data_IF_479216565466
#
_entry.id   IF_479216565466
#
_cell.length_a   1.000
_cell.length_b   1.000
_cell.length_c   1.000
_cell.angle_alpha   90.00
_cell.angle_beta   90.00
_cell.angle_gamma   90.00
#
_symmetry.space_group_name_H-M   'P 1'
#
loop_
_entity.id
_entity.type
_entity.pdbx_description
1 polymer ?
#
# COMPACT_ATOMS: atom_id res chain seq x y z
N UNK A 1 -54.34 27.48 7.13
CA UNK A 1 -54.05 27.34 5.56
C UNK A 1 -52.93 26.52 5.48
N UNK A 2 -53.53 25.05 5.40
CA UNK A 2 -53.29 23.95 5.15
C UNK A 2 -51.75 23.93 3.82
N UNK A 3 -50.41 23.97 4.39
CA UNK A 3 -49.74 24.06 3.37
C UNK A 3 -49.91 22.62 2.04
N UNK A 4 -49.86 23.23 0.75
CA UNK A 4 -49.83 21.60 0.15
C UNK A 4 -48.28 20.80 0.49
N UNK A 5 -48.21 19.45 0.97
CA UNK A 5 -47.26 18.79 0.73
C UNK A 5 -46.59 18.83 -0.23
N UNK A 6 -45.06 19.09 -0.53
CA UNK A 6 -44.29 19.26 -1.50
C UNK A 6 -44.46 17.82 -1.99
N UNK A 7 -44.53 18.06 -3.48
CA UNK A 7 -44.49 16.91 -4.08
C UNK A 7 -43.11 15.93 -4.12
N UNK A 8 -42.04 15.95 -3.57
CA UNK A 8 -41.01 15.08 -3.45
C UNK A 8 -40.80 14.21 -2.04
N UNK A 9 -41.72 14.94 -1.29
CA UNK A 9 -42.60 14.45 -0.53
C UNK A 9 -43.68 13.38 -0.44
N UNK A 10 -44.51 13.36 -1.27
CA UNK A 10 -45.11 12.62 -1.87
C UNK A 10 -44.31 11.22 -2.42
N UNK A 11 -43.76 11.74 -3.44
CA UNK A 11 -42.60 10.20 -4.14
C UNK A 11 -41.81 9.80 -2.95
N UNK A 12 -41.27 10.45 -1.77
CA UNK A 12 -41.14 9.60 -0.72
C UNK A 12 -41.93 8.71 0.01
N UNK A 13 -43.32 9.14 0.21
CA UNK A 13 -44.13 8.24 1.03
C UNK A 13 -44.47 7.21 -0.69
N UNK A 14 -44.87 7.76 -1.71
CA UNK A 14 -45.15 6.62 -2.75
C UNK A 14 -43.89 5.66 -3.19
N UNK A 15 -42.81 5.93 -3.21
CA UNK A 15 -41.85 4.74 -3.51
C UNK A 15 -41.81 3.26 -2.93
N UNK A 16 -42.74 2.59 -3.51
CA UNK A 16 -42.70 1.40 -3.32
C UNK A 16 -41.57 0.43 -2.27
N UNK A 17 -41.81 0.55 -1.24
CA UNK A 17 -40.60 -0.34 -0.20
C UNK A 17 -39.97 -0.02 0.02
N UNK A 18 -39.61 1.53 0.13
CA UNK A 18 -38.09 2.15 0.73
C UNK A 18 -38.57 3.57 1.64
N UNK A 19 -39.45 4.54 2.09
CA UNK A 19 -40.35 5.07 2.22
C UNK A 19 -39.36 6.05 3.05
N UNK A 20 -39.41 6.61 3.77
CA UNK A 20 -38.89 7.30 5.19
C UNK A 20 -38.27 6.36 5.38
N UNK A 21 -38.53 5.33 6.07
CA UNK A 21 -37.50 4.31 6.27
C UNK A 21 -36.00 3.79 5.59
N UNK A 22 -36.39 4.09 4.54
CA UNK A 22 -34.55 3.83 4.06
C UNK A 22 -33.47 4.33 3.92
N UNK A 23 -34.42 5.53 4.89
CA UNK A 23 -33.13 7.13 5.27
C UNK A 23 -32.60 6.69 6.49
N UNK A 24 -31.48 6.24 6.88
CA UNK A 24 -31.23 5.64 7.89
C UNK A 24 -31.05 6.62 9.50
N UNK A 25 -31.22 7.58 9.24
CA UNK A 25 -31.46 8.75 10.27
C UNK A 25 -33.01 8.61 10.67
N UNK A 26 -33.75 8.44 9.59
CA UNK A 26 -35.47 8.19 10.01
C UNK A 26 -35.73 7.00 10.41
N UNK A 27 -34.94 5.71 10.31
CA UNK A 27 -35.53 4.31 10.71
C UNK A 27 -36.13 3.91 11.84
N UNK A 28 -37.60 3.35 11.82
CA UNK A 28 -38.15 2.89 13.28
C UNK A 28 -38.67 4.20 13.14
N UNK A 29 -38.68 5.36 12.81
CA UNK A 29 -39.23 6.67 13.37
C UNK A 29 -40.87 6.82 12.96
N UNK A 30 -41.19 7.19 13.86
CA UNK A 30 -43.12 7.29 13.31
C UNK A 30 -43.30 8.46 11.97
N UNK A 31 -43.59 7.76 10.48
CA UNK A 31 -43.21 8.61 9.42
C UNK A 31 -44.27 9.79 9.02
N UNK A 32 -45.00 9.81 10.31
CA UNK A 32 -45.67 11.50 10.41
C UNK A 32 -45.42 12.85 10.90
N UNK A 33 -44.54 11.95 12.14
CA UNK A 33 -44.03 12.97 12.43
C UNK A 33 -42.78 13.75 11.94
N UNK A 34 -41.76 12.29 11.57
CA UNK A 34 -40.81 12.65 9.98
C UNK A 34 -41.15 13.64 9.06
N UNK A 35 -42.84 13.53 8.53
CA UNK A 35 -42.74 14.10 7.26
C UNK A 35 -43.34 15.95 7.89
N UNK A 36 -43.93 15.97 8.83
CA UNK A 36 -44.72 17.63 9.75
C UNK A 36 -43.05 18.37 9.81
N UNK A 37 -42.09 17.72 10.42
CA UNK A 37 -40.70 17.84 10.91
C UNK A 37 -39.97 18.78 9.90
N UNK A 38 -39.72 17.23 8.67
CA UNK A 38 -39.29 18.00 7.42
C UNK A 38 -39.92 18.88 5.92
N UNK A 39 -40.81 19.28 6.30
CA UNK A 39 -42.15 19.56 5.36
C UNK A 39 -41.40 20.96 4.78
N UNK A 40 -40.76 22.16 5.49
CA UNK A 40 -40.28 23.07 5.01
C UNK A 40 -39.12 23.03 4.55
N UNK A 41 -38.41 21.45 4.87
CA UNK A 41 -36.95 21.43 4.21
C UNK A 41 -36.72 21.22 2.84
N UNK A 42 -35.78 22.12 1.80
CA UNK A 42 -34.81 22.02 0.82
C UNK A 42 -34.69 20.59 -0.13
N UNK A 43 -34.93 20.54 -1.28
CA UNK A 43 -34.33 19.46 -1.78
C UNK A 43 -32.95 19.99 -2.96
N UNK A 44 -32.23 19.71 -2.76
CA UNK A 44 -30.98 20.47 -4.12
C UNK A 44 -30.52 19.32 -4.66
N UNK A 45 -31.00 19.45 -6.19
CA UNK A 45 -29.66 18.88 -7.31
C UNK A 45 -28.66 18.82 -6.80
N UNK A 46 -27.30 18.16 -7.16
CA UNK A 46 -26.02 18.48 -6.84
C UNK A 46 -25.32 17.71 -8.62
N UNK A 47 -24.99 18.66 -9.29
CA UNK A 47 -24.50 17.86 -10.71
C UNK A 47 -23.05 17.19 -10.34
N UNK A 48 -22.99 16.06 -11.22
CA UNK A 48 -22.22 14.96 -10.87
C UNK A 48 -20.79 16.19 -11.26
N UNK A 49 -19.36 16.13 -10.28
CA UNK A 49 -18.27 16.40 -10.09
C UNK A 49 -18.37 17.72 -8.97
N UNK A 50 -20.02 18.27 -8.85
CA UNK A 50 -19.70 19.56 -7.71
C UNK A 50 -19.83 19.35 -6.61
N UNK A 51 -18.85 20.25 -5.73
CA UNK A 51 -18.69 19.92 -4.35
C UNK A 51 -19.20 20.44 -3.52
N UNK A 52 -19.96 19.72 -2.62
CA UNK A 52 -20.68 20.13 -1.50
C UNK A 52 -20.59 20.55 0.04
N UNK A 53 -19.25 19.92 -0.13
CA UNK A 53 -18.80 20.14 1.13
C UNK A 53 -17.12 20.33 0.82
N UNK A 54 -16.14 21.52 1.92
CA UNK A 54 -14.66 21.46 1.60
C UNK A 54 -14.15 21.37 3.15
N UNK A 55 -13.11 20.89 3.33
CA UNK A 55 -12.38 21.17 4.50
C UNK A 55 -12.16 22.98 4.75
N UNK A 56 -12.48 23.10 6.14
CA UNK A 56 -12.46 24.43 6.52
C UNK A 56 -13.76 25.38 6.49
N UNK A 57 -14.69 24.90 5.89
CA UNK A 57 -15.43 25.77 4.97
C UNK A 57 -17.12 25.10 6.46
N UNK A 58 -17.35 26.64 6.73
CA UNK A 58 -18.28 26.32 8.12
C UNK A 58 -19.62 25.57 7.48
N UNK A 59 -20.02 25.22 8.17
CA UNK A 59 -21.63 24.07 7.62
C UNK A 59 -22.11 23.77 8.75
N UNK A 60 -23.87 23.85 8.85
CA UNK A 60 -24.54 24.22 9.92
C UNK A 60 -25.72 23.09 9.38
N UNK A 61 -25.44 22.57 8.29
CA UNK A 61 -26.50 21.44 7.52
C UNK A 61 -25.98 20.41 7.55
N UNK A 62 -27.28 19.52 7.49
CA UNK A 62 -27.27 17.94 7.45
C UNK A 62 -27.35 17.66 6.01
N UNK A 63 -26.81 16.89 5.31
CA UNK A 63 -27.35 16.78 3.84
C UNK A 63 -27.89 15.45 4.18
N UNK A 64 -29.01 15.16 3.45
CA UNK A 64 -29.45 13.32 3.18
C UNK A 64 -29.34 13.12 1.62
N UNK A 65 -28.37 12.19 1.50
CA UNK A 65 -28.61 11.46 0.26
C UNK A 65 -29.84 10.82 -0.08
N UNK A 66 -30.82 11.47 -1.30
CA UNK A 66 -31.93 10.79 -1.48
C UNK A 66 -31.86 9.76 -2.51
N UNK A 67 -31.04 10.33 -3.70
CA UNK A 67 -30.42 9.38 -5.20
C UNK A 67 -29.33 9.50 -5.69
N UNK A 68 -28.68 9.11 -6.37
CA UNK A 68 -27.41 9.25 -6.66
C UNK A 68 -26.24 8.62 -5.75
N UNK A 69 -24.82 9.46 -6.11
CA UNK A 69 -23.84 9.10 -5.47
C UNK A 69 -22.74 10.15 -5.15
N UNK A 70 -22.60 9.92 -3.64
CA UNK A 70 -21.50 10.76 -3.08
C UNK A 70 -20.00 10.32 -3.16
N UNK A 71 -19.30 10.69 -2.85
CA UNK A 71 -17.71 10.37 -2.00
C UNK A 71 -17.20 11.82 -1.16
N UNK A 72 -16.65 10.89 -0.31
CA UNK A 72 -16.13 11.63 1.03
C UNK A 72 -14.53 12.08 0.92
N UNK A 73 -13.60 12.62 0.79
CA UNK A 73 -12.10 12.40 0.07
C UNK A 73 -11.44 13.27 1.63
N UNK A 74 -10.62 12.41 2.40
CA UNK A 74 -10.07 13.42 3.63
C UNK A 74 -8.35 13.85 3.29
N UNK A 75 -8.30 13.62 2.11
CA UNK A 75 -7.05 14.28 1.25
C UNK A 75 -7.43 15.31 0.37
N UNK A 76 -6.63 16.31 0.04
CA UNK A 76 -6.99 17.15 -0.96
C UNK A 76 -7.05 16.84 -2.55
N UNK A 77 -5.91 15.56 -3.03
CA UNK A 77 -5.73 14.98 -3.92
C UNK A 77 -6.87 14.21 -4.19
N UNK A 78 -8.19 13.74 -3.91
CA UNK A 78 -8.91 13.30 -4.75
C UNK A 78 -9.31 12.51 -5.80
N UNK A 79 -8.54 11.40 -5.41
CA UNK A 79 -8.13 10.30 -6.12
C UNK A 79 -9.70 9.30 -5.96
N UNK A 80 -10.35 8.52 -6.77
CA UNK A 80 -10.90 7.72 -6.90
C UNK A 80 -10.79 6.66 -6.41
N UNK A 81 -9.84 5.93 -5.89
CA UNK A 81 -9.44 4.85 -4.60
C UNK A 81 -9.62 4.86 -3.34
N UNK A 82 -9.55 6.28 -2.92
CA UNK A 82 -9.67 6.78 -1.65
C UNK A 82 -10.68 7.10 -1.23
N UNK A 83 -11.55 7.78 -2.38
CA UNK A 83 -13.42 8.31 -1.77
C UNK A 83 -13.67 7.26 -1.22
N UNK A 84 -14.24 7.83 0.13
CA UNK A 84 -15.19 7.05 0.93
C UNK A 84 -16.68 7.08 0.57
N UNK A 85 -17.52 5.89 -0.59
CA UNK A 85 -18.91 5.95 -0.83
C UNK A 85 -19.83 6.56 0.26
N UNK A 86 -20.45 7.56 -0.05
CA UNK A 86 -21.92 7.19 0.45
C UNK A 86 -23.00 7.50 -0.22
N UNK A 87 -23.86 6.36 0.24
CA UNK A 87 -24.89 5.86 -0.45
C UNK A 87 -26.21 6.47 -0.27
N UNK A 88 -27.33 6.56 -1.05
CA UNK A 88 -28.49 6.91 -0.57
C UNK A 88 -29.42 6.18 0.72
N UNK A 89 -29.78 7.49 1.14
CA UNK A 89 -29.95 6.95 2.51
C UNK A 89 -28.95 7.55 4.16
N UNK A 90 -27.74 7.28 3.51
CA UNK A 90 -27.00 7.86 4.28
C UNK A 90 -27.10 9.86 4.29
N UNK A 91 -26.34 10.13 5.25
CA UNK A 91 -26.28 11.62 5.91
C UNK A 91 -24.97 12.00 5.64
N UNK A 92 -24.52 13.23 5.52
CA UNK A 92 -23.42 13.97 5.90
C UNK A 92 -23.67 15.34 6.47
N UNK A 93 -22.37 15.79 6.78
CA UNK A 93 -22.38 17.36 7.26
C UNK A 93 -22.86 17.67 8.98
N UNK A 94 -23.48 16.59 9.04
CA UNK A 94 -23.50 16.02 10.66
C UNK A 94 -22.78 16.44 11.61
N UNK A 95 -21.29 16.09 11.47
CA UNK A 95 -20.38 16.32 12.57
C UNK A 95 -20.58 17.94 12.70
N UNK A 96 -20.19 18.69 11.62
CA UNK A 96 -20.15 19.82 11.61
C UNK A 96 -21.99 21.29 12.34
N UNK A 97 -22.93 19.91 12.12
CA UNK A 97 -23.85 20.32 12.43
C UNK A 97 -24.20 20.16 14.29
N UNK A 98 -23.21 19.43 14.82
CA UNK A 98 -23.14 18.31 16.26
C UNK A 98 -22.26 19.63 16.82
N UNK A 99 -21.10 19.96 16.80
CA UNK A 99 -19.72 20.43 17.13
C UNK A 99 -19.64 22.11 16.91
N UNK A 100 -20.13 22.32 15.81
CA UNK A 100 -19.94 23.60 15.31
C UNK A 100 -18.85 24.04 14.66
N UNK A 101 -18.11 22.77 14.17
CA UNK A 101 -16.46 22.86 13.76
C UNK A 101 -17.22 23.18 12.05
N UNK A 102 -15.82 23.47 11.54
CA UNK A 102 -16.15 23.09 10.07
C UNK A 102 -15.98 21.54 9.68
N UNK A 103 -16.62 21.62 7.99
CA UNK A 103 -16.55 20.51 7.58
C UNK A 103 -14.83 19.68 7.55
N UNK A 104 -14.75 18.39 7.74
CA UNK A 104 -13.16 17.70 8.04
C UNK A 104 -13.13 17.35 6.40
N UNK A 105 -13.62 16.81 5.93
CA UNK A 105 -13.87 16.16 4.06
C UNK A 105 -14.36 17.12 3.12
N UNK A 106 -13.53 16.75 1.90
CA UNK A 106 -14.21 17.09 0.76
C UNK A 106 -15.54 15.75 0.36
N UNK A 107 -16.56 16.83 0.14
CA UNK A 107 -17.48 15.74 -0.19
C UNK A 107 -18.29 16.14 -1.74
N UNK A 108 -18.38 15.00 -2.91
CA UNK A 108 -18.43 15.24 -3.93
C UNK A 108 -19.29 14.46 -4.43
N UNK A 109 -20.23 14.86 -5.47
CA UNK A 109 -21.09 14.29 -6.32
C UNK A 109 -20.45 13.45 -7.23
N UNK A 110 -20.19 11.85 -7.34
CA UNK A 110 -20.02 11.02 -7.79
C UNK A 110 -21.44 10.84 -9.61
N UNK A 111 -22.10 11.28 -9.34
CA UNK A 111 -23.26 10.86 -9.96
C UNK A 111 -23.92 12.19 -9.54
N UNK A 112 -25.33 12.84 -10.67
CA UNK A 112 -26.00 13.46 -10.18
C UNK A 112 -27.01 13.02 -9.34
N UNK A 113 -27.05 14.18 -8.26
CA UNK A 113 -27.55 13.60 -6.41
C UNK A 113 -28.42 14.64 -5.99
N UNK A 114 -29.78 14.17 -5.24
CA UNK A 114 -30.69 14.80 -5.15
C UNK A 114 -30.37 14.45 -3.41
N UNK A 115 -30.32 15.85 -2.48
CA UNK A 115 -30.10 16.27 -1.25
C UNK A 115 -31.00 16.52 -0.52
N UNK A 116 -31.33 16.13 0.18
CA UNK A 116 -32.17 16.61 1.61
C UNK A 116 -31.61 17.58 2.18
N UNK A 117 -31.74 18.81 2.69
CA UNK A 117 -30.92 19.90 3.62
C UNK A 117 -32.17 20.21 4.64
N UNK A 118 -31.22 19.31 5.56
CA UNK A 118 -31.72 19.56 7.19
C UNK A 118 -30.62 20.51 8.01
N UNK A 119 -31.13 21.99 7.96
CA UNK A 119 -30.12 22.98 8.63
C UNK A 119 -30.18 22.29 10.41
N UNK A 120 -29.24 22.84 10.87
CA UNK A 120 -28.72 22.12 11.95
C UNK A 120 -30.23 22.54 13.45
N UNK A 121 -30.05 24.11 13.05
CA UNK A 121 -31.21 24.68 14.19
C UNK A 121 -32.76 23.97 13.95
N UNK A 122 -33.44 23.35 12.56
CA UNK A 122 -34.05 22.52 12.38
C UNK A 122 -34.57 21.30 13.09
N UNK A 123 -33.28 20.75 12.50
CA UNK A 123 -32.66 19.29 13.32
C UNK A 123 -32.71 19.58 14.98
N UNK A 124 -32.32 19.95 15.19
CA UNK A 124 -32.09 20.43 16.74
C UNK A 124 -33.63 20.61 17.40
N UNK A 125 -34.09 21.31 16.53
CA UNK A 125 -35.80 21.98 17.52
C UNK A 125 -37.06 20.88 17.17
N UNK A 126 -36.93 19.88 15.95
CA UNK A 126 -37.87 19.53 15.57
C UNK A 126 -37.48 18.06 15.61
N UNK A 127 -35.99 17.32 15.09
CA UNK A 127 -35.51 16.00 14.95
C UNK A 127 -35.18 15.17 16.01
N UNK A 128 -34.15 16.29 16.92
CA UNK A 128 -33.42 15.88 17.83
C UNK A 128 -34.44 14.90 18.99
N UNK A 129 -35.40 15.54 19.09
CA UNK A 129 -36.41 15.04 20.15
C UNK A 129 -37.11 13.63 19.53
N UNK A 130 -37.19 13.31 18.55
CA UNK A 130 -37.86 12.12 17.71
C UNK A 130 -36.95 10.76 18.60
N UNK A 131 -38.15 10.08 18.74
CA UNK A 131 -37.74 8.99 19.71
C UNK A 131 -36.79 8.06 18.33
N UNK A 132 -35.80 7.90 18.33
CA UNK A 132 -35.16 6.88 17.21
C UNK A 132 -33.96 8.19 16.55
N UNK A 133 -34.27 9.04 15.96
CA UNK A 133 -33.23 9.99 15.33
C UNK A 133 -32.77 10.12 15.46
N UNK A 134 -31.88 10.56 16.52
CA UNK A 134 -30.84 10.30 17.78
C UNK A 134 -30.02 9.32 17.78
N UNK A 135 -30.68 8.33 18.17
CA UNK A 135 -30.22 7.25 18.56
C UNK A 135 -29.50 6.39 16.76
N UNK A 136 -30.03 7.50 15.60
CA UNK A 136 -29.44 6.43 14.33
C UNK A 136 -28.81 7.52 13.99
N UNK A 137 -28.45 8.99 14.09
CA UNK A 137 -27.56 9.15 14.23
C UNK A 137 -25.94 9.27 14.66
N UNK A 138 -26.23 9.19 16.20
CA UNK A 138 -24.86 8.02 16.53
C UNK A 138 -24.77 6.90 16.48
N UNK A 139 -25.50 5.82 16.14
CA UNK A 139 -25.45 4.77 15.13
C UNK A 139 -25.03 5.06 14.09
N UNK A 140 -24.76 5.83 13.49
CA UNK A 140 -24.16 5.94 11.75
C UNK A 140 -23.21 6.90 12.20
N UNK A 141 -22.60 7.73 13.41
CA UNK A 141 -21.66 8.09 13.37
C UNK A 141 -20.06 7.37 14.05
N UNK A 142 -21.00 6.03 14.68
CA UNK A 142 -20.32 5.02 15.55
C UNK A 142 -19.61 4.17 14.77
N UNK A 143 -20.91 3.79 13.53
CA UNK A 143 -20.64 2.90 12.36
C UNK A 143 -19.35 3.37 11.78
N UNK A 144 -19.37 4.68 10.98
CA UNK A 144 -18.34 5.05 10.42
C UNK A 144 -17.17 5.21 11.43
N UNK A 145 -17.26 5.60 12.46
CA UNK A 145 -15.37 5.60 13.14
C UNK A 145 -15.02 4.27 13.46
N UNK A 146 -16.08 3.49 13.78
CA UNK A 146 -15.44 1.50 13.43
C UNK A 146 -14.80 1.06 12.51
N UNK A 147 -15.60 2.03 10.76
CA UNK A 147 -15.03 1.68 9.53
C UNK A 147 -13.76 2.24 9.52
N UNK A 148 -13.57 3.49 9.94
CA UNK A 148 -12.34 4.22 10.00
C UNK A 148 -11.11 3.53 10.96
N UNK A 149 -11.48 2.95 11.79
CA UNK A 149 -10.48 2.59 12.66
C UNK A 149 -10.12 1.22 11.59
N UNK A 150 -10.92 0.18 11.47
CA UNK A 150 -10.19 -0.90 10.81
C UNK A 150 -9.85 -1.09 9.73
N UNK A 151 -10.01 0.32 8.66
CA UNK A 151 -9.46 0.37 7.52
C UNK A 151 -7.76 0.97 7.99
N UNK A 152 -7.74 1.85 9.06
CA UNK A 152 -6.91 2.42 9.50
C UNK A 152 -5.52 1.55 10.37
N UNK A 153 -6.05 0.47 10.74
CA UNK A 153 -5.43 -0.29 11.59
C UNK A 153 -5.17 -1.70 10.47
N UNK A 154 -5.62 -1.69 9.12
CA UNK A 154 -4.90 -2.45 8.12
C UNK A 154 -3.85 -2.39 7.64
N UNK A 155 -3.95 -0.82 7.30
CA UNK A 155 -2.76 -0.10 6.53
C UNK A 155 -1.85 0.10 7.31
N UNK A 156 -1.71 0.38 8.82
CA UNK A 156 -1.17 0.21 9.56
C UNK A 156 -0.10 -1.51 9.55
N UNK A 157 -0.75 -2.34 9.26
CA UNK A 157 -0.45 -3.79 9.55
C UNK A 157 0.12 -3.88 8.37
N UNK A 158 -0.14 -3.69 7.31
CA UNK A 158 0.52 -3.62 5.60
C UNK A 158 1.81 -2.78 6.06
N UNK A 159 1.99 -1.78 6.45
CA UNK A 159 3.04 -1.02 6.44
C UNK A 159 4.35 -1.63 7.41
N UNK A 160 3.52 -1.88 8.37
CA UNK A 160 4.90 -2.77 9.07
C UNK A 160 4.94 -4.01 8.79
N UNK A 161 4.25 -4.93 8.30
CA UNK A 161 5.06 -6.13 7.19
C UNK A 161 6.02 -5.75 5.81
N UNK A 162 5.79 -4.60 5.44
CA UNK A 162 6.42 -4.21 4.46
C UNK A 162 7.99 -3.84 5.21
N UNK A 163 7.64 -3.13 5.59
CA UNK A 163 8.75 -2.68 6.76
C UNK A 163 9.73 -3.94 7.60
N UNK A 164 9.11 -4.92 8.21
CA UNK A 164 9.74 -5.90 8.11
C UNK A 164 10.52 -6.45 6.89
N UNK A 165 9.75 -6.78 6.05
CA UNK A 165 10.17 -7.67 5.12
C UNK A 165 11.73 -6.72 4.53
N UNK A 166 11.37 -5.22 4.26
CA UNK A 166 12.80 -4.78 4.07
C UNK A 166 13.96 -5.02 4.99
N UNK A 167 13.48 -4.89 5.63
CA UNK A 167 14.95 -5.33 6.89
C UNK A 167 15.12 -6.14 6.42
N UNK A 168 14.30 -7.92 6.95
CA UNK A 168 15.00 -8.47 6.36
C UNK A 168 16.00 -9.16 5.28
N UNK A 169 15.16 -8.11 3.97
CA UNK A 169 16.24 -7.74 2.83
C UNK A 169 17.73 -6.79 3.07
N UNK A 170 17.55 -6.24 3.69
CA UNK A 170 18.77 -5.29 4.07
C UNK A 170 19.90 -6.84 4.95
N UNK A 171 19.57 -7.40 6.10
CA UNK A 171 20.18 -8.16 6.81
C UNK A 171 20.71 -9.44 5.69
N UNK A 172 19.80 -10.01 4.58
CA UNK A 172 20.40 -10.85 3.40
C UNK A 172 21.58 -9.66 2.70
N UNK A 173 21.20 -8.84 2.24
CA UNK A 173 22.16 -7.82 1.60
C UNK A 173 23.70 -7.66 2.08
N UNK A 174 23.34 -7.18 3.32
CA UNK A 174 24.90 -7.28 4.35
C UNK A 174 25.37 -8.94 4.56
N UNK A 175 24.95 -9.73 4.58
CA UNK A 175 25.09 -11.17 5.03
C UNK A 175 25.82 -11.38 2.77
N UNK A 176 25.18 -11.59 2.20
CA UNK A 176 26.07 -11.30 0.80
C UNK A 176 27.27 -10.57 0.50
N UNK A 177 26.75 -9.47 0.67
CA UNK A 177 28.15 -8.21 0.74
C UNK A 177 29.56 -8.69 1.12
N UNK A 178 28.78 -9.44 2.94
CA UNK A 178 30.34 -9.65 3.45
C UNK A 178 31.17 -10.96 2.82
N UNK A 179 30.32 -12.03 2.18
CA UNK A 179 30.82 -12.70 1.47
C UNK A 179 31.44 -12.64 0.47
N UNK A 180 31.66 -11.41 -0.68
CA UNK A 180 32.50 -11.09 -1.36
C UNK A 180 33.58 -9.74 -1.42
N UNK A 181 34.95 -9.82 -1.30
CA UNK A 181 35.60 -8.81 -1.78
C UNK A 181 35.33 -7.48 -1.51
N UNK A 182 35.89 -7.09 -0.56
CA UNK A 182 35.56 -5.61 0.15
C UNK A 182 35.85 -4.44 -1.76
N UNK A 183 35.45 -3.96 -2.07
CA UNK A 183 35.30 -2.68 -2.99
C UNK A 183 36.78 -1.79 -2.99
N UNK A 184 37.50 -1.81 -4.14
CA UNK A 184 38.80 -1.13 -4.24
C UNK A 184 39.72 -2.09 -4.65
N UNK A 185 41.23 -1.64 -4.38
CA UNK A 185 42.24 -2.62 -4.42
C UNK A 185 42.16 -3.70 -3.26
N UNK A 186 42.21 -4.50 -3.66
CA UNK A 186 42.50 -5.87 -3.04
C UNK A 186 44.03 -6.05 -2.92
N UNK A 187 45.05 -6.56 -1.70
CA UNK A 187 45.97 -7.42 -1.27
C UNK A 187 46.54 -6.15 -1.43
N UNK A 188 46.40 -4.65 -0.82
CA UNK A 188 47.33 -3.74 -1.06
C UNK A 188 48.38 -3.37 -0.17
N UNK A 189 49.03 -4.90 0.29
CA UNK A 189 50.04 -5.30 0.79
C UNK A 189 51.13 -5.81 -0.17
N UNK A 190 50.62 -5.93 -1.36
CA UNK A 190 51.31 -6.88 -2.58
C UNK A 190 51.72 -5.76 -3.66
N UNK A 191 52.89 -5.55 -3.87
CA UNK A 191 54.21 -5.07 -5.07
C UNK A 191 53.96 -5.51 -6.01
N UNK A 192 53.97 -7.13 -6.21
CA UNK A 192 53.76 -7.71 -6.99
C UNK A 192 52.42 -7.79 -8.02
N UNK A 193 51.57 -7.61 -7.50
CA UNK A 193 50.48 -7.43 -8.37
C UNK A 193 49.50 -6.29 -8.08
N UNK A 194 49.02 -5.51 -9.21
CA UNK A 194 47.72 -4.67 -8.83
C UNK A 194 46.37 -5.44 -9.07
N UNK A 195 45.40 -5.39 -8.34
CA UNK A 195 43.89 -6.12 -8.84
C UNK A 195 43.02 -5.27 -7.67
N UNK A 196 41.90 -4.55 -8.55
CA UNK A 196 40.64 -4.15 -8.17
C UNK A 196 39.40 -4.85 -8.52
N UNK A 197 38.25 -4.69 -7.29
CA UNK A 197 36.85 -5.30 -7.75
C UNK A 197 35.82 -3.65 -7.21
N UNK A 198 35.18 -4.56 -7.95
CA UNK A 198 33.84 -3.43 -7.58
C UNK A 198 32.77 -3.97 -8.10
N UNK A 199 31.36 -3.97 -7.22
CA UNK A 199 30.01 -4.71 -7.18
C UNK A 199 28.82 -3.27 -6.87
N UNK A 200 27.92 -2.98 -7.92
CA UNK A 200 26.87 -2.31 -7.61
C UNK A 200 25.93 -2.85 -7.57
N UNK A 201 25.07 -3.55 -6.80
CA UNK A 201 23.72 -4.53 -7.54
C UNK A 201 22.77 -3.85 -7.43
N UNK A 202 22.21 -3.99 -8.71
CA UNK A 202 20.53 -3.33 -9.20
C UNK A 202 19.40 -3.74 -7.94
N UNK A 203 19.56 -4.46 -7.30
CA UNK A 203 18.39 -5.00 -6.75
C UNK A 203 18.94 -5.07 -4.80
N UNK A 204 18.55 -5.65 -4.05
CA UNK A 204 18.45 -5.44 -2.54
C UNK A 204 19.45 -6.64 -2.56
N UNK A 205 19.16 -7.82 -3.22
CA UNK A 205 20.43 -8.99 -3.60
C UNK A 205 19.97 -9.54 -4.63
N UNK A 206 21.17 -10.23 -5.38
CA UNK A 206 21.68 -10.46 -6.74
C UNK A 206 22.18 -11.76 -7.03
N UNK A 207 22.28 -12.13 -8.24
CA UNK A 207 23.37 -13.36 -8.65
C UNK A 207 24.89 -13.14 -8.60
N UNK A 208 24.87 -11.86 -9.18
CA UNK A 208 26.32 -11.23 -9.42
C UNK A 208 26.97 -11.36 -8.52
N UNK A 209 28.54 -11.66 -8.70
CA UNK A 209 29.73 -11.75 -7.94
C UNK A 209 30.87 -11.66 -8.59
N UNK A 210 32.05 -11.06 -7.63
CA UNK A 210 32.92 -12.10 -7.50
C UNK A 210 33.93 -11.89 -6.77
N UNK A 211 35.00 -13.10 -7.22
CA UNK A 211 36.08 -13.42 -5.94
C UNK A 211 37.24 -13.64 -5.98
N UNK A 212 38.15 -12.92 -5.56
CA UNK A 212 39.49 -13.04 -5.58
C UNK A 212 40.69 -13.49 -4.38
N UNK A 213 41.63 -14.35 -4.44
CA UNK A 213 42.24 -15.17 -3.68
C UNK A 213 43.53 -15.35 -3.73
N UNK A 214 44.37 -15.84 -2.63
CA UNK A 214 45.20 -16.72 -3.06
C UNK A 214 45.45 -18.04 -2.91
N UNK A 215 45.32 -19.06 -3.83
CA UNK A 215 44.86 -20.24 -3.70
C UNK A 215 46.37 -21.04 -2.67
N UNK A 216 47.37 -20.70 -2.76
CA UNK A 216 48.81 -20.39 -2.31
C UNK A 216 50.04 -19.11 -2.39
N UNK A 217 50.80 -19.40 -2.04
CA UNK A 217 51.81 -17.93 -2.05
C UNK A 217 52.27 -17.67 -3.31
N UNK A 218 52.01 -18.23 -4.22
CA UNK A 218 52.39 -17.93 -5.40
C UNK A 218 50.82 -17.69 -6.73
N UNK A 219 50.30 -18.97 -6.27
CA UNK A 219 48.60 -18.86 -7.24
C UNK A 219 47.69 -18.01 -7.02
N UNK A 220 47.41 -16.55 -7.36
CA UNK A 220 46.03 -15.76 -7.11
C UNK A 220 45.04 -16.82 -8.44
N UNK A 221 44.05 -16.76 -7.43
CA UNK A 221 42.62 -16.99 -8.28
C UNK A 221 41.85 -15.77 -8.30
N UNK A 222 41.15 -15.71 -9.59
CA UNK A 222 39.70 -14.69 -9.55
C UNK A 222 38.76 -14.87 -10.12
N UNK A 223 37.44 -14.98 -10.35
CA UNK A 223 36.83 -14.89 -11.22
C UNK A 223 35.44 -13.70 -10.59
N UNK A 224 34.36 -13.99 -12.03
CA UNK A 224 34.10 -13.00 -12.33
C UNK A 224 32.37 -14.08 -12.30
N UNK A 225 31.23 -14.11 -11.90
CA UNK A 225 29.93 -14.78 -11.96
C UNK A 225 28.69 -14.03 -12.06
N UNK A 226 27.60 -14.69 -12.91
CA UNK A 226 26.36 -14.16 -12.61
C UNK A 226 25.70 -15.33 -12.63
N UNK A 227 24.52 -15.32 -11.88
CA UNK A 227 23.74 -16.13 -12.00
C UNK A 227 22.20 -15.98 -12.27
N UNK A 228 21.94 -17.05 -13.11
CA UNK A 228 20.43 -16.66 -13.70
C UNK A 228 19.08 -16.53 -12.70
N UNK A 229 18.64 -15.51 -12.89
CA UNK A 229 17.52 -14.80 -12.10
C UNK A 229 17.78 -13.46 -11.06
N UNK A 230 16.96 -13.12 -10.52
CA UNK A 230 17.57 -12.00 -9.74
C UNK A 230 16.39 -12.43 -8.42
N UNK A 231 16.56 -11.50 -7.12
CA UNK A 231 16.31 -11.58 -5.66
C UNK A 231 16.84 -12.66 -5.06
N UNK A 232 16.29 -13.15 -4.16
CA UNK A 232 16.95 -14.30 -2.75
C UNK A 232 17.07 -15.68 -3.47
N UNK A 233 16.61 -16.31 -4.32
CA UNK A 233 16.50 -17.53 -5.17
C UNK A 233 18.04 -17.46 -5.50
N UNK A 234 18.78 -16.16 -6.13
CA UNK A 234 19.36 -16.30 -7.25
C UNK A 234 21.08 -15.72 -5.89
N UNK A 235 20.56 -15.25 -5.15
CA UNK A 235 21.48 -14.79 -3.94
C UNK A 235 21.83 -15.42 -3.43
N UNK A 236 21.01 -16.83 -2.49
CA UNK A 236 21.24 -17.95 -2.40
C UNK A 236 22.35 -19.12 -2.84
N UNK A 237 21.86 -18.88 -4.49
CA UNK A 237 22.48 -19.78 -5.09
C UNK A 237 24.04 -19.32 -5.52
N UNK A 238 24.04 -18.05 -5.43
CA UNK A 238 25.61 -17.33 -5.69
C UNK A 238 26.21 -17.60 -4.39
N UNK A 239 25.88 -17.44 -3.10
CA UNK A 239 26.31 -17.74 -2.00
C UNK A 239 26.53 -19.53 -1.76
N UNK A 240 25.89 -20.02 -2.12
CA UNK A 240 26.57 -21.88 -2.66
C UNK A 240 27.71 -22.14 -3.73
N UNK A 241 27.70 -21.35 -4.69
CA UNK A 241 28.28 -20.95 -5.67
C UNK A 241 29.73 -20.92 -5.19
N UNK A 242 30.09 -19.53 -4.57
CA UNK A 242 31.14 -19.26 -3.69
C UNK A 242 31.68 -19.70 -3.21
N UNK A 243 30.96 -20.28 -2.44
CA UNK A 243 31.34 -21.27 -0.98
C UNK A 243 31.87 -23.08 -1.43
N UNK A 244 31.17 -23.20 -2.91
CA UNK A 244 31.66 -24.10 -3.52
C UNK A 244 33.54 -23.93 -4.68
N UNK A 245 32.99 -22.21 -5.26
CA UNK A 245 34.36 -22.29 -6.29
C UNK A 245 35.39 -22.21 -4.69
N UNK A 246 35.79 -21.51 -4.21
CA UNK A 246 37.00 -21.02 -2.77
C UNK A 246 37.11 -23.16 -2.55
N UNK A 247 36.57 -23.82 -2.03
CA UNK A 247 37.06 -25.06 -1.75
C UNK A 247 37.53 -25.73 -2.77
N UNK A 248 36.59 -25.68 -4.28
CA UNK A 248 37.40 -26.30 -5.38
C UNK A 248 39.11 -26.01 -5.88
N UNK A 249 38.82 -24.18 -6.10
CA UNK A 249 39.93 -23.82 -6.07
C UNK A 249 41.22 -24.05 -5.07
N UNK A 250 41.24 -24.23 -3.89
CA UNK A 250 42.32 -25.12 -3.35
C UNK A 250 42.61 -25.93 -3.63
N UNK A 251 41.86 -27.37 -4.61
CA UNK A 251 42.66 -28.52 -4.67
C UNK A 251 42.90 -28.31 -5.94
N UNK A 252 42.83 -27.49 -6.75
CA UNK A 252 43.55 -27.73 -8.12
C UNK A 252 43.93 -26.58 -8.81
N UNK A 253 44.78 -26.17 -9.93
CA UNK A 253 45.16 -24.85 -10.91
C UNK A 253 45.05 -25.30 -11.83
N UNK A 254 44.04 -25.81 -12.24
CA UNK A 254 42.94 -26.14 -13.69
C UNK A 254 41.74 -25.74 -13.39
N UNK A 255 41.42 -24.31 -14.07
CA UNK A 255 40.25 -24.30 -14.40
C UNK A 255 39.22 -24.88 -14.69
N UNK A 256 39.17 -25.69 -15.38
CA UNK A 256 38.95 -26.87 -16.25
C UNK A 256 38.09 -28.08 -15.58
N UNK A 257 39.17 -28.25 -14.48
CA UNK A 257 38.70 -29.40 -13.51
C UNK A 257 38.06 -28.78 -12.08
N UNK A 258 38.25 -27.20 -12.10
CA UNK A 258 37.54 -26.89 -11.21
C UNK A 258 36.07 -26.58 -11.14
N UNK A 259 35.94 -26.24 -12.44
CA UNK A 259 34.24 -26.41 -13.13
C UNK A 259 33.41 -27.79 -13.47
N UNK A 260 34.31 -28.49 -13.94
CA UNK A 260 33.90 -29.98 -13.74
C UNK A 260 33.18 -30.22 -12.31
N UNK A 261 34.00 -29.78 -11.02
CA UNK A 261 33.77 -30.13 -10.01
C UNK A 261 32.34 -29.40 -9.53
N UNK A 262 32.17 -28.33 -9.63
CA UNK A 262 31.35 -27.34 -9.25
C UNK A 262 30.13 -27.84 -10.22
N UNK A 263 30.20 -27.46 -11.45
CA UNK A 263 29.57 -28.08 -12.31
C UNK A 263 28.29 -29.04 -11.40
N UNK A 264 28.77 -30.54 -11.00
CA UNK A 264 28.16 -31.39 -10.30
C UNK A 264 27.85 -30.95 -8.88
N UNK A 265 28.23 -30.57 -8.34
CA UNK A 265 27.99 -29.93 -7.12
C UNK A 265 26.54 -29.15 -7.07
N UNK A 266 26.26 -27.96 -8.08
CA UNK A 266 25.57 -27.77 -8.56
C UNK A 266 24.12 -27.83 -9.17
N UNK A 267 24.66 -28.94 -9.86
CA UNK A 267 23.83 -29.67 -10.43
C UNK A 267 22.56 -30.74 -9.67
N UNK A 268 23.92 -30.91 -8.79
CA UNK A 268 22.73 -31.99 -7.47
C UNK A 268 21.93 -31.18 -6.70
N UNK A 269 20.70 -31.43 -7.02
CA UNK A 269 19.56 -30.90 -6.48
C UNK A 269 19.48 -29.08 -6.58
N UNK A 270 19.21 -29.61 -7.79
CA UNK A 270 19.02 -28.11 -8.68
C UNK A 270 17.38 -27.87 -9.15
N UNK A 271 16.39 -28.54 -8.24
CA UNK A 271 15.40 -28.69 -8.89
C UNK A 271 14.60 -27.15 -9.45
N UNK A 272 15.19 -25.67 -9.23
CA UNK A 272 14.78 -24.44 -9.82
C UNK A 272 14.90 -24.23 -10.93
N UNK A 273 16.47 -24.85 -11.52
CA UNK A 273 16.74 -24.97 -13.23
C UNK A 273 17.75 -23.39 -12.66
N UNK A 274 18.29 -23.18 -11.54
CA UNK A 274 19.06 -21.93 -12.30
C UNK A 274 20.83 -22.28 -12.44
N UNK A 275 21.08 -21.82 -13.05
CA UNK A 275 22.79 -21.74 -13.73
C UNK A 275 23.55 -20.57 -13.44
N UNK A 276 24.76 -20.88 -13.41
CA UNK A 276 25.58 -19.54 -13.57
C UNK A 276 26.69 -19.84 -14.51
N UNK A 277 26.55 -18.59 -15.20
CA UNK A 277 28.08 -18.30 -16.21
C UNK A 277 28.92 -17.63 -15.21
N UNK A 278 30.09 -18.30 -15.05
CA UNK A 278 31.18 -18.16 -14.85
C UNK A 278 32.83 -17.74 -15.54
N UNK A 279 33.19 -16.75 -15.18
CA UNK A 279 34.32 -16.68 -16.02
C UNK A 279 35.54 -16.86 -14.65
N UNK A 280 36.58 -17.49 -14.72
CA UNK A 280 37.73 -17.91 -13.58
C UNK A 280 39.29 -18.23 -14.01
N UNK A 281 40.36 -18.11 -13.47
CA UNK A 281 41.23 -18.14 -13.66
C UNK A 281 42.18 -18.48 -12.66
N UNK A 282 43.36 -18.91 -13.27
CA UNK A 282 44.76 -18.49 -12.17
C UNK A 282 45.78 -18.08 -12.50
N UNK A 283 46.40 -17.38 -11.72
CA UNK A 283 47.56 -15.88 -12.04
C UNK A 283 48.54 -15.93 -11.32
N UNK A 284 49.52 -17.23 -12.27
CA UNK A 284 51.32 -17.29 -11.17
C UNK A 284 52.30 -16.09 -11.18
N UNK A 285 51.53 -15.13 -10.05
CA UNK A 285 52.27 -14.43 -9.66
C UNK A 285 54.07 -14.08 -9.87
N UNK A 286 54.36 -15.28 -10.24
CA UNK A 286 55.97 -14.90 -10.26
C UNK A 286 56.42 -15.06 -11.56
N UNK A 287 55.71 -15.78 -12.29
CA UNK A 287 55.83 -16.37 -14.00
C UNK A 287 55.21 -15.60 -14.46
N UNK A 288 53.88 -14.66 -14.25
CA UNK A 288 52.89 -14.02 -14.87
C UNK A 288 52.01 -14.99 -15.43
N UNK A 289 52.03 -16.33 -15.70
CA UNK A 289 51.43 -17.25 -16.25
C UNK A 289 50.06 -16.87 -15.76
N UNK A 290 48.66 -17.00 -16.82
CA UNK A 290 47.33 -17.00 -16.50
C UNK A 290 47.06 -18.23 -17.10
N UNK A 291 46.37 -19.17 -16.47
CA UNK A 291 45.43 -20.22 -17.12
C UNK A 291 43.96 -20.36 -16.42
#
# INVERSE_FOLDING_TARGET
>A
MTRATPDWLLELRNARGAGIDAIALFRGAEPSVIVEAITDCEIRVLPVGATLLQPGQSNDTIYVLLSGQLAAYLDGARRPETGIPIQPGESVGEMSAIDGKPASAFVVAVTESRLLLLPGKLFWSRLGNVPGVTRNLLASLSERMRRGNEAMLEEQRKQLALEHVRRELQIARQLQTSMIPLRGRLFPERADIEIAGMMDPASDVGGDFFDAFFADERHLFFCVGDVSGHGIPAALFMARAIGLIRIAAMGTRHPEQLLERINEQLCARNAANIFVTLFCAFLDVVSGRLV
#
